data_IF_441218482921
#
_entry.id   IF_441218482921
#
_cell.length_a   1.000
_cell.length_b   1.000
_cell.length_c   1.000
_cell.angle_alpha   90.00
_cell.angle_beta   90.00
_cell.angle_gamma   90.00
#
_symmetry.space_group_name_H-M   'P 1'
#
loop_
_entity.id
_entity.type
_entity.pdbx_description
1 polymer ?
#
# COMPACT_ATOMS: atom_id res chain seq x y z
N UNK A 1 15.61 41.30 23.48
CA UNK A 1 16.41 40.67 21.98
C UNK A 1 17.25 39.45 22.58
N UNK A 2 16.96 38.28 22.11
CA UNK A 2 16.50 38.05 20.52
C UNK A 2 16.43 36.69 20.77
N UNK A 3 15.42 35.51 20.42
CA UNK A 3 14.77 34.58 20.43
C UNK A 3 15.68 33.82 19.39
N UNK A 4 16.44 32.49 20.02
CA UNK A 4 16.82 31.81 18.57
C UNK A 4 16.55 30.56 18.18
N UNK A 5 15.11 30.44 17.59
CA UNK A 5 14.35 29.02 17.60
C UNK A 5 14.92 28.47 16.34
N UNK A 6 15.96 26.82 16.89
CA UNK A 6 16.03 26.71 15.81
C UNK A 6 15.38 25.64 15.44
N UNK A 7 15.39 25.17 14.19
CA UNK A 7 13.90 24.05 14.09
C UNK A 7 13.94 22.68 14.17
N UNK A 8 12.77 22.34 14.27
CA UNK A 8 13.11 20.44 14.25
C UNK A 8 13.62 19.51 13.31
N UNK A 9 14.19 18.92 13.23
CA UNK A 9 15.24 17.72 12.90
C UNK A 9 14.05 16.87 11.70
N UNK A 10 14.12 17.43 10.39
CA UNK A 10 13.45 16.70 9.73
C UNK A 10 13.15 15.18 9.70
N UNK A 11 12.19 14.81 10.03
CA UNK A 11 12.21 12.94 9.56
C UNK A 11 12.49 13.01 8.38
N UNK A 12 13.58 12.70 7.62
CA UNK A 12 13.68 12.07 6.47
C UNK A 12 13.38 10.27 6.48
N UNK A 13 11.90 10.61 5.78
CA UNK A 13 11.38 9.48 5.54
C UNK A 13 12.01 9.14 3.93
N UNK A 14 12.33 8.03 4.22
CA UNK A 14 13.35 7.28 3.03
C UNK A 14 12.05 7.39 2.02
N UNK A 15 12.09 8.21 0.67
CA UNK A 15 11.88 7.90 -0.13
C UNK A 15 11.26 6.75 -1.06
N UNK A 16 10.69 6.10 -0.44
CA UNK A 16 10.55 4.73 -1.61
C UNK A 16 9.47 5.25 -2.74
N UNK A 17 10.06 4.82 -3.73
CA UNK A 17 9.83 5.50 -4.80
C UNK A 17 7.89 5.32 -5.89
N UNK A 18 7.12 5.49 -4.51
CA UNK A 18 6.24 4.50 -5.08
C UNK A 18 4.74 5.49 -5.27
N UNK A 19 5.85 6.83 -4.78
CA UNK A 19 4.08 7.80 -4.18
C UNK A 19 4.12 9.11 -5.81
N UNK A 20 4.85 8.40 -6.72
CA UNK A 20 5.37 9.97 -7.76
C UNK A 20 4.37 9.12 -8.50
N UNK A 21 3.51 8.79 -8.96
CA UNK A 21 2.75 7.99 -9.72
C UNK A 21 1.17 8.70 -9.65
N UNK A 22 0.54 9.33 -8.49
CA UNK A 22 -0.70 9.73 -8.03
C UNK A 22 -0.59 10.86 -8.27
N UNK A 23 -0.01 12.25 -8.68
CA UNK A 23 0.25 13.75 -8.92
C UNK A 23 -0.58 14.17 -10.39
N UNK A 24 -1.29 12.97 -10.90
CA UNK A 24 -2.03 12.78 -12.50
C UNK A 24 -3.66 13.14 -11.89
N UNK A 25 -3.80 13.36 -10.82
CA UNK A 25 -5.38 13.38 -10.90
C UNK A 25 -6.02 14.47 -11.16
N UNK A 26 -6.22 14.08 -12.90
CA UNK A 26 -7.09 15.46 -13.50
C UNK A 26 -8.44 15.14 -13.10
N UNK A 27 -9.56 15.89 -12.33
CA UNK A 27 -10.64 15.96 -11.83
C UNK A 27 -11.48 14.97 -12.85
N UNK A 28 -13.08 14.40 -12.28
CA UNK A 28 -13.66 13.63 -13.07
C UNK A 28 -14.37 15.10 -14.07
N UNK A 29 -14.48 14.89 -15.59
CA UNK A 29 -15.06 15.88 -15.94
C UNK A 29 -16.74 16.26 -15.37
N UNK A 30 -16.53 17.49 -15.14
CA UNK A 30 -17.56 18.33 -14.56
C UNK A 30 -19.25 17.52 -15.31
N UNK A 31 -20.03 17.61 -14.00
CA UNK A 31 -21.06 17.07 -14.11
C UNK A 31 -22.13 17.69 -15.76
N UNK A 32 -21.78 19.49 -15.49
CA UNK A 32 -22.49 19.89 -16.79
C UNK A 32 -21.79 19.81 -18.18
N UNK A 33 -20.72 18.90 -18.11
CA UNK A 33 -20.02 18.27 -18.86
C UNK A 33 -20.45 17.41 -19.80
N UNK A 34 -20.90 16.39 -18.92
CA UNK A 34 -21.72 14.96 -18.85
C UNK A 34 -22.81 15.10 -19.19
N UNK A 35 -23.29 16.78 -18.82
CA UNK A 35 -25.35 17.16 -19.17
C UNK A 35 -25.09 17.50 -20.59
N UNK A 36 -23.86 17.91 -20.78
CA UNK A 36 -24.07 18.86 -22.16
C UNK A 36 -23.65 17.56 -23.25
N UNK A 37 -22.88 16.68 -23.18
CA UNK A 37 -22.61 15.38 -23.93
C UNK A 37 -23.96 14.75 -24.37
N UNK A 38 -24.92 14.77 -22.41
CA UNK A 38 -26.21 13.93 -23.26
C UNK A 38 -26.93 14.94 -23.90
N UNK A 39 -26.89 15.95 -24.10
CA UNK A 39 -27.82 16.82 -24.75
C UNK A 39 -27.69 17.30 -26.45
N UNK A 40 -26.42 16.85 -26.70
CA UNK A 40 -25.72 16.38 -27.90
C UNK A 40 -26.14 14.81 -28.33
N UNK A 41 -26.24 14.11 -27.45
CA UNK A 41 -26.56 12.96 -28.02
C UNK A 41 -27.92 12.56 -28.28
N UNK A 42 -28.40 13.25 -27.95
CA UNK A 42 -30.28 13.78 -28.22
C UNK A 42 -30.79 13.91 -29.76
N UNK A 43 -29.48 14.48 -30.42
CA UNK A 43 -29.38 14.87 -31.49
C UNK A 43 -28.85 14.31 -32.75
N UNK A 44 -28.22 13.40 -32.25
CA UNK A 44 -27.07 12.11 -32.92
C UNK A 44 -28.37 10.74 -33.05
N UNK A 45 -28.18 10.54 -34.76
CA UNK A 45 -29.31 9.20 -34.90
C UNK A 45 -28.08 7.88 -35.09
N UNK A 46 -29.33 6.56 -35.01
CA UNK A 46 -28.30 5.43 -35.27
C UNK A 46 -27.63 5.12 -34.32
N UNK A 47 -26.52 4.43 -35.19
CA UNK A 47 -25.19 3.38 -33.94
C UNK A 47 -24.01 4.78 -33.43
N UNK A 48 -23.93 5.56 -33.71
CA UNK A 48 -23.60 6.55 -33.01
C UNK A 48 -24.18 7.05 -31.77
N UNK A 49 -24.85 7.34 -31.60
CA UNK A 49 -25.36 7.01 -30.25
C UNK A 49 -25.84 6.47 -29.18
N UNK A 50 -26.46 4.84 -29.96
CA UNK A 50 -26.20 3.90 -28.79
C UNK A 50 -23.87 3.60 -28.77
N UNK A 51 -23.62 3.83 -29.10
CA UNK A 51 -22.08 4.06 -28.50
C UNK A 51 -21.64 4.71 -27.61
N UNK A 52 -22.23 6.03 -28.04
CA UNK A 52 -21.86 7.10 -27.33
C UNK A 52 -22.72 6.81 -25.50
N UNK A 53 -24.00 6.30 -25.92
CA UNK A 53 -24.64 6.07 -24.31
C UNK A 53 -23.63 5.03 -23.55
N UNK A 54 -23.10 3.47 -24.86
CA UNK A 54 -22.59 2.70 -24.12
C UNK A 54 -21.25 3.56 -23.32
N UNK A 55 -20.48 4.51 -24.20
CA UNK A 55 -19.06 4.73 -23.58
C UNK A 55 -19.74 5.85 -22.63
N UNK A 56 -20.97 6.67 -22.33
CA UNK A 56 -21.08 6.85 -21.24
C UNK A 56 -21.64 6.38 -19.81
N UNK A 57 -22.56 5.14 -20.15
CA UNK A 57 -22.37 4.05 -19.19
C UNK A 57 -21.09 3.93 -18.97
N UNK A 58 -20.20 3.25 -19.26
CA UNK A 58 -18.68 2.89 -18.68
C UNK A 58 -18.21 4.08 -17.67
N UNK A 59 -18.07 5.26 -18.92
CA UNK A 59 -17.80 6.50 -17.64
C UNK A 59 -18.48 6.75 -16.08
N UNK A 60 -19.75 6.08 -16.39
CA UNK A 60 -20.42 6.43 -14.94
C UNK A 60 -20.08 5.10 -13.72
N UNK A 61 -19.79 3.71 -14.66
CA UNK A 61 -19.53 3.29 -13.86
C UNK A 61 -17.84 3.43 -13.19
N UNK A 62 -16.89 3.59 -13.82
CA UNK A 62 -15.62 4.54 -13.44
C UNK A 62 -15.36 5.01 -13.01
N UNK A 63 -16.33 6.19 -12.54
CA UNK A 63 -16.45 7.97 -11.73
C UNK A 63 -16.99 6.99 -10.37
N UNK A 64 -18.20 5.72 -10.45
CA UNK A 64 -18.20 5.28 -9.12
C UNK A 64 -17.20 4.50 -8.42
N UNK A 65 -16.79 3.52 -8.88
CA UNK A 65 -15.75 2.68 -8.92
C UNK A 65 -14.42 3.39 -8.32
N UNK A 66 -13.83 4.47 -8.94
CA UNK A 66 -12.65 5.16 -8.81
C UNK A 66 -11.80 5.37 -7.13
N UNK A 67 -12.86 5.87 -6.66
CA UNK A 67 -12.77 6.30 -5.58
C UNK A 67 -12.60 4.84 -4.10
N UNK A 68 -13.29 3.89 -4.04
CA UNK A 68 -13.28 2.87 -3.64
C UNK A 68 -12.05 2.13 -4.42
N UNK A 69 -11.52 2.04 -5.52
CA UNK A 69 -10.26 1.16 -5.82
C UNK A 69 -9.62 2.03 -4.99
N UNK A 70 -9.49 3.27 -4.97
CA UNK A 70 -8.36 4.13 -4.42
C UNK A 70 -8.10 4.04 -2.90
N UNK A 71 -9.30 3.94 -2.43
CA UNK A 71 -9.55 4.14 -0.82
C UNK A 71 -8.99 2.33 -0.75
N UNK A 72 -9.30 2.07 -1.18
CA UNK A 72 -9.47 -0.46 -0.89
C UNK A 72 -7.06 -0.43 -1.09
N UNK A 73 -6.48 0.50 -2.46
CA UNK A 73 -5.22 0.66 -2.38
C UNK A 73 -4.53 1.36 -0.98
N UNK A 74 -5.12 3.09 -0.57
CA UNK A 74 -4.07 3.06 0.58
C UNK A 74 -4.63 2.19 1.49
N UNK A 75 -5.90 1.67 2.22
CA UNK A 75 -5.71 0.74 4.01
C UNK A 75 -5.12 -0.78 2.89
N UNK A 76 -5.01 -1.62 1.87
CA UNK A 76 -4.17 -2.10 1.97
C UNK A 76 -2.35 -1.71 1.59
N UNK A 77 -2.36 -0.85 1.56
CA UNK A 77 -0.86 -0.13 1.68
C UNK A 77 -0.61 0.19 2.77
N UNK A 78 -1.12 0.68 4.02
CA UNK A 78 -1.41 0.47 5.21
C UNK A 78 -1.05 -0.65 5.93
N UNK A 79 -2.05 -1.99 5.80
CA UNK A 79 -2.11 -3.61 6.21
C UNK A 79 -0.82 -3.95 6.04
N UNK A 80 -0.17 -3.57 4.59
CA UNK A 80 0.82 -4.11 4.48
C UNK A 80 2.04 -3.58 4.66
N UNK A 81 1.90 -2.01 5.29
CA UNK A 81 3.01 -1.93 6.59
C UNK A 81 2.89 -1.83 7.57
N UNK A 82 1.77 -2.59 8.31
CA UNK A 82 1.66 -2.71 9.81
C UNK A 82 2.22 -4.05 9.61
N UNK A 83 1.88 -5.04 8.67
CA UNK A 83 2.50 -6.69 9.01
C UNK A 83 3.62 -6.55 8.85
N UNK A 84 4.54 -5.60 7.72
CA UNK A 84 5.69 -5.81 7.79
C UNK A 84 6.98 -4.86 9.20
N UNK A 85 5.93 -3.97 9.90
CA UNK A 85 6.02 -3.72 11.18
C UNK A 85 6.17 -5.17 12.39
N UNK A 86 4.94 -5.73 12.11
CA UNK A 86 4.93 -6.87 12.97
C UNK A 86 5.78 -8.14 12.73
N UNK A 87 6.56 -8.19 11.38
CA UNK A 87 7.37 -9.32 11.14
C UNK A 87 9.06 -8.54 11.61
N UNK A 88 9.23 -7.32 11.59
CA UNK A 88 10.50 -7.06 12.36
C UNK A 88 10.83 -6.65 13.47
N UNK A 89 9.23 -6.46 14.41
CA UNK A 89 9.39 -6.79 15.57
C UNK A 89 9.63 -7.98 16.16
N UNK A 90 9.04 -8.76 15.85
CA UNK A 90 8.98 -10.15 16.06
C UNK A 90 10.13 -10.93 16.03
N UNK A 91 10.75 -10.58 14.60
CA UNK A 91 11.86 -10.91 14.57
C UNK A 91 13.75 -10.33 15.39
N UNK A 92 12.91 -8.88 15.63
CA UNK A 92 14.19 -8.19 16.71
C UNK A 92 13.66 -8.97 18.53
N UNK A 93 12.77 -9.21 18.46
CA UNK A 93 12.25 -10.19 20.07
C UNK A 93 13.17 -11.35 19.95
N UNK A 94 12.64 -12.13 18.92
CA UNK A 94 13.28 -13.23 19.02
C UNK A 94 15.06 -13.08 18.67
N UNK A 95 16.02 -12.31 17.98
CA UNK A 95 17.27 -11.94 17.90
C UNK A 95 17.20 -11.13 19.65
N UNK A 96 16.82 -10.62 19.74
CA UNK A 96 17.05 -10.73 21.78
C UNK A 96 16.85 -11.36 22.41
N UNK A 97 16.13 -12.65 22.51
CA UNK A 97 16.08 -13.58 23.49
C UNK A 97 17.27 -14.61 22.86
N UNK A 98 17.56 -14.46 21.83
CA UNK A 98 18.99 -15.65 21.53
C UNK A 98 20.38 -14.72 22.00
N UNK A 99 20.40 -13.67 21.62
CA UNK A 99 21.52 -12.56 22.41
C UNK A 99 21.32 -12.79 23.85
N UNK A 100 19.94 -12.81 24.71
CA UNK A 100 20.08 -13.23 25.71
C UNK A 100 20.69 -14.35 26.37
N UNK A 101 20.27 -15.11 25.92
CA UNK A 101 21.02 -17.06 26.40
C UNK A 101 22.65 -16.85 25.90
N UNK A 102 23.00 -16.12 25.07
CA UNK A 102 24.35 -15.82 24.64
C UNK A 102 25.00 -15.24 25.84
N UNK A 103 24.27 -14.29 26.34
CA UNK A 103 25.56 -13.18 27.04
C UNK A 103 25.19 -14.27 28.73
N UNK A 104 24.29 -14.89 28.47
CA UNK A 104 24.36 -16.05 30.07
C UNK A 104 25.49 -17.06 30.13
N UNK A 105 25.33 -17.25 28.97
CA UNK A 105 26.37 -18.04 29.22
C UNK A 105 27.73 -18.16 28.92
N UNK A 106 28.05 -16.67 28.23
CA UNK A 106 29.13 -16.13 28.60
C UNK A 106 30.03 -15.50 29.45
N UNK A 107 28.86 -15.14 30.43
CA UNK A 107 29.41 -14.91 31.83
C UNK A 107 29.19 -15.89 32.80
N UNK A 108 28.66 -17.10 32.35
CA UNK A 108 29.35 -17.84 33.21
C UNK A 108 30.59 -19.23 32.57
N UNK A 109 30.80 -18.91 31.34
CA UNK A 109 31.93 -18.87 31.00
C UNK A 109 33.75 -18.14 31.44
N UNK A 110 33.39 -16.76 32.01
CA UNK A 110 34.03 -16.04 32.26
C UNK A 110 34.21 -15.69 33.80
N UNK A 111 33.62 -16.06 34.43
CA UNK A 111 33.09 -15.66 35.81
C UNK A 111 34.46 -16.04 36.85
N UNK A 112 34.55 -15.69 38.04
CA UNK A 112 35.67 -16.28 38.79
C UNK A 112 35.07 -17.23 39.64
N UNK A 113 36.13 -17.93 40.57
CA UNK A 113 36.14 -19.38 41.10
C UNK A 113 35.26 -18.85 42.24
N UNK A 114 34.69 -17.77 42.81
CA UNK A 114 33.87 -17.24 43.96
C UNK A 114 32.50 -17.22 43.40
N UNK A 115 31.86 -16.63 41.92
CA UNK A 115 31.12 -16.35 41.50
C UNK A 115 30.05 -17.72 40.44
N UNK A 116 30.91 -18.62 40.52
CA UNK A 116 30.89 -19.39 39.66
C UNK A 116 29.72 -20.70 39.72
N UNK A 117 29.25 -20.58 41.02
CA UNK A 117 28.10 -21.57 41.43
C UNK A 117 26.47 -20.77 40.78
N UNK A 118 27.02 -19.44 41.40
CA UNK A 118 25.59 -18.42 41.25
C UNK A 118 25.40 -18.45 39.41
N UNK A 119 26.12 -18.13 39.16
CA UNK A 119 26.54 -18.12 37.23
C UNK A 119 26.22 -19.44 36.25
N UNK A 120 26.44 -20.71 37.12
CA UNK A 120 25.41 -21.90 36.45
C UNK A 120 24.45 -21.73 36.75
N UNK A 121 24.08 -21.30 38.20
CA UNK A 121 22.56 -21.92 38.38
C UNK A 121 21.61 -20.31 37.41
N UNK A 122 22.27 -19.20 37.14
CA UNK A 122 21.71 -18.32 36.09
C UNK A 122 21.73 -18.91 34.43
N UNK A 123 23.04 -19.18 34.45
CA UNK A 123 23.06 -19.75 32.74
C UNK A 123 21.93 -20.65 32.54
N UNK A 124 21.91 -21.91 33.49
CA UNK A 124 20.88 -23.29 33.41
C UNK A 124 19.30 -22.51 33.62
N UNK A 125 19.06 -21.38 34.05
CA UNK A 125 17.98 -20.61 34.28
C UNK A 125 17.72 -20.53 32.92
N UNK A 126 18.55 -19.81 32.23
CA UNK A 126 18.09 -19.12 30.97
C UNK A 126 17.86 -20.19 29.85
N UNK A 127 19.01 -20.72 30.06
CA UNK A 127 18.16 -22.19 28.79
C UNK A 127 17.55 -22.85 29.05
N UNK A 128 16.71 -22.82 30.10
CA UNK A 128 15.41 -23.66 30.52
C UNK A 128 14.20 -22.19 30.15
N UNK A 129 14.52 -21.26 29.68
CA UNK A 129 13.42 -20.06 29.77
C UNK A 129 13.37 -19.92 28.34
N UNK A 130 14.52 -20.04 28.20
CA UNK A 130 14.95 -19.55 26.42
C UNK A 130 14.04 -21.03 25.47
N UNK A 131 14.52 -22.39 26.61
CA UNK A 131 14.11 -24.17 25.92
C UNK A 131 12.46 -23.39 25.77
N UNK A 132 11.38 -22.56 26.15
CA UNK A 132 9.90 -22.50 26.01
C UNK A 132 9.67 -21.56 25.44
N UNK A 133 10.71 -20.24 25.75
CA UNK A 133 10.70 -19.06 24.87
C UNK A 133 10.88 -18.93 23.65
N UNK A 134 11.97 -19.01 22.97
CA UNK A 134 12.47 -19.18 21.52
C UNK A 134 11.31 -20.15 20.44
N UNK A 135 10.85 -21.31 21.14
CA UNK A 135 10.41 -22.00 19.59
C UNK A 135 8.55 -21.10 19.61
N UNK A 136 8.55 -20.64 20.62
CA UNK A 136 6.98 -19.77 20.66
C UNK A 136 7.33 -18.28 20.11
N UNK A 137 8.53 -17.69 19.54
CA UNK A 137 8.65 -16.64 19.31
C UNK A 137 8.93 -16.92 17.65
N UNK A 138 9.62 -18.12 17.47
CA UNK A 138 9.96 -18.52 16.32
C UNK A 138 8.52 -18.81 15.46
N UNK A 139 7.27 -19.29 16.18
CA UNK A 139 6.01 -19.80 15.92
C UNK A 139 5.44 -18.13 15.49
N UNK A 140 5.67 -17.00 16.29
CA UNK A 140 5.21 -15.78 16.05
C UNK A 140 5.66 -15.64 14.94
N UNK A 141 7.32 -15.56 14.59
CA UNK A 141 8.07 -14.51 13.69
C UNK A 141 7.26 -15.21 12.09
N UNK A 142 6.74 -16.74 12.09
CA UNK A 142 6.28 -17.49 10.81
C UNK A 142 4.79 -16.76 10.71
N UNK A 143 4.19 -16.64 11.63
CA UNK A 143 2.75 -16.55 11.59
C UNK A 143 2.86 -15.00 11.34
N UNK A 144 3.64 -14.01 11.69
CA UNK A 144 3.56 -12.68 11.05
C UNK A 144 4.01 -12.61 9.56
N UNK A 145 5.02 -13.53 8.87
CA UNK A 145 5.43 -13.88 8.16
C UNK A 145 4.64 -14.15 7.21
N UNK A 146 3.55 -14.88 7.69
CA UNK A 146 2.66 -15.60 6.61
C UNK A 146 1.46 -14.35 6.27
N UNK A 147 1.33 -13.53 7.62
CA UNK A 147 0.37 -12.09 7.27
C UNK A 147 0.62 -11.23 6.67
N UNK A 148 2.23 -11.21 6.76
CA UNK A 148 3.10 -9.86 5.95
C UNK A 148 2.64 -10.74 4.22
N UNK A 149 3.00 -11.89 3.63
CA UNK A 149 3.34 -12.54 2.75
C UNK A 149 1.98 -12.03 2.41
N UNK A 150 0.18 -12.46 2.78
CA UNK A 150 -0.87 -12.21 2.55
C UNK A 150 -0.93 -11.06 2.42
N UNK A 151 -0.88 -9.60 3.32
CA UNK A 151 -0.96 -8.36 2.97
C UNK A 151 -0.25 -7.74 1.69
N UNK A 152 0.95 -8.17 1.21
CA UNK A 152 1.58 -8.34 0.13
C UNK A 152 1.11 -8.79 -1.46
N UNK A 153 0.44 -9.72 -1.52
CA UNK A 153 -0.56 -10.09 -2.24
C UNK A 153 -1.66 -9.66 -2.61
N UNK A 154 -2.56 -9.39 -1.50
CA UNK A 154 -3.67 -8.20 -1.08
C UNK A 154 -3.42 -7.16 -2.17
N UNK A 155 -2.18 -6.34 -1.70
CA UNK A 155 -1.76 -5.32 -2.26
C UNK A 155 -1.47 -4.98 -3.50
N UNK A 156 -0.83 -5.86 -3.73
CA UNK A 156 0.10 -5.85 -5.58
C UNK A 156 -1.63 -6.78 -6.50
N UNK A 157 -2.62 -7.24 -5.75
CA UNK A 157 -3.72 -7.50 -6.43
C UNK A 157 -4.79 -6.01 -6.80
N UNK A 158 -5.08 -5.48 -5.23
CA UNK A 158 -5.64 -4.23 -5.57
C UNK A 158 -4.78 -2.76 -6.74
N UNK A 159 -3.55 -3.04 -6.46
CA UNK A 159 -2.44 -2.16 -7.20
C UNK A 159 -2.54 -2.21 -8.59
N UNK A 160 -2.92 -3.31 -9.55
CA UNK A 160 -2.99 -4.31 -10.71
C UNK A 160 -4.34 -3.49 -10.85
N UNK A 161 -5.57 -4.25 -10.31
CA UNK A 161 -6.83 -3.26 -10.29
C UNK A 161 -7.35 -1.81 -10.24
N UNK A 162 -6.15 -1.01 -9.46
CA UNK A 162 -5.90 0.33 -9.70
C UNK A 162 -5.32 0.72 -11.13
N UNK A 163 -4.67 0.27 -11.59
CA UNK A 163 -3.55 0.51 -13.00
C UNK A 163 -5.10 -0.26 -14.17
N UNK A 164 -5.44 -1.47 -14.04
CA UNK A 164 -6.63 -1.22 -14.87
C UNK A 164 -7.85 -0.65 -15.17
N UNK A 165 -8.22 -0.03 -13.98
CA UNK A 165 -9.01 0.85 -13.85
C UNK A 165 -8.48 2.13 -14.74
N UNK A 166 -7.12 2.32 -14.42
CA UNK A 166 -6.31 3.63 -14.71
C UNK A 166 -6.01 3.75 -16.25
N UNK A 167 -5.69 2.69 -16.85
CA UNK A 167 -5.81 1.99 -18.51
C UNK A 167 -6.99 2.27 -19.45
N UNK A 168 -8.49 1.66 -18.63
CA UNK A 168 -9.41 2.14 -18.71
C UNK A 168 -10.46 2.91 -19.18
N UNK A 169 -9.72 3.83 -17.93
CA UNK A 169 -9.77 5.42 -17.86
C UNK A 169 -9.62 6.42 -19.36
N UNK A 170 -8.08 6.08 -19.47
CA UNK A 170 -6.96 6.27 -20.31
C UNK A 170 -8.08 6.00 -21.72
N UNK A 171 -8.73 4.90 -21.58
CA UNK A 171 -9.07 4.54 -23.15
C UNK A 171 -10.25 4.86 -23.49
N UNK A 172 -11.23 5.23 -22.51
CA UNK A 172 -12.02 5.81 -22.39
C UNK A 172 -11.95 7.05 -23.30
N UNK A 173 -11.21 7.91 -22.25
CA UNK A 173 -10.76 9.70 -22.84
C UNK A 173 -10.62 9.72 -24.33
N UNK A 174 -9.63 8.50 -24.93
CA UNK A 174 -9.36 8.73 -26.11
C UNK A 174 -10.66 8.39 -26.73
N UNK A 175 -11.48 7.51 -26.74
CA UNK A 175 -12.62 7.33 -27.33
C UNK A 175 -13.55 8.29 -27.12
N UNK A 176 -13.86 9.21 -26.26
CA UNK A 176 -14.43 10.44 -26.37
C UNK A 176 -13.97 11.03 -27.22
N UNK A 177 -12.43 11.55 -27.17
CA UNK A 177 -11.84 12.57 -28.04
C UNK A 177 -11.62 12.32 -29.62
N UNK A 178 -12.00 11.17 -29.55
CA UNK A 178 -12.39 10.56 -31.53
C UNK A 178 -13.59 11.39 -32.08
N UNK A 179 -14.69 10.63 -30.73
CA UNK A 179 -15.90 10.90 -31.17
C UNK A 179 -15.99 12.30 -31.01
N UNK A 180 -15.63 12.73 -30.18
CA UNK A 180 -15.49 14.45 -30.31
C UNK A 180 -14.90 15.09 -31.85
N UNK A 181 -14.13 14.91 -32.38
CA UNK A 181 -13.56 15.24 -33.36
C UNK A 181 -14.43 14.38 -34.17
N UNK A 182 -14.48 13.29 -34.57
CA UNK A 182 -15.64 13.39 -35.41
C UNK A 182 -16.83 13.93 -35.84
N UNK A 183 -17.56 14.05 -34.75
CA UNK A 183 -18.53 15.19 -34.91
C UNK A 183 -18.26 16.52 -34.98
N UNK A 184 -16.96 17.26 -34.62
CA UNK A 184 -16.37 18.41 -35.02
C UNK A 184 -16.34 18.66 -36.96
N UNK A 185 -16.00 17.57 -37.43
CA UNK A 185 -15.42 17.47 -38.69
C UNK A 185 -16.83 16.83 -39.32
N UNK A 186 -18.11 16.36 -39.36
CA UNK A 186 -19.14 16.05 -39.78
C UNK A 186 -20.18 17.62 -40.05
N UNK A 187 -19.70 18.76 -39.04
CA UNK A 187 -20.59 20.22 -38.65
C UNK A 187 -19.99 20.67 -39.66
N UNK A 188 -18.28 20.24 -40.07
CA UNK A 188 -17.82 21.41 -40.98
C UNK A 188 -18.14 21.12 -42.61
N UNK A 189 -18.59 19.82 -42.35
CA UNK A 189 -18.94 19.39 -44.44
C UNK A 189 -20.53 19.06 -44.56
N UNK A 190 -21.20 20.40 -43.62
CA UNK A 190 -22.85 20.59 -44.11
C UNK A 190 -22.30 22.41 -43.97
#
# INVERSE_FOLDING_TARGET
AGRGTRAAGEGEAAADGSTRAMAGALPPPPPDLLRRIGLRLSELSGSTRSDAEAIMRKIRVLVATWPVAKQAYVDSHIERQEAEAEVQESREQLAAAKRGIFAAMDRGMHCDAAGQEEAVVETSAAVVRARRLIPALDARCKAAMERWEQAVWRHTMTDTRLEELSQSRAALQDQLARLTAAGQEAEQKE
#
